data_IF_838863665518
#
_entry.id   IF_838863665518
#
_cell.length_a   1.000
_cell.length_b   1.000
_cell.length_c   1.000
_cell.angle_alpha   90.00
_cell.angle_beta   90.00
_cell.angle_gamma   90.00
#
_symmetry.space_group_name_H-M   'P 1'
#
loop_
_entity.id
_entity.type
_entity.pdbx_description
1 polymer ?
#
# COMPACT_ATOMS: atom_id res chain seq x y z
N UNK A 1 -7.65 14.33 -35.47
CA UNK A 1 -8.14 13.12 -35.90
C UNK A 1 -9.29 12.08 -35.34
N UNK A 2 -8.33 11.44 -34.34
CA UNK A 2 -9.23 10.44 -33.55
C UNK A 2 -10.95 11.10 -33.20
N UNK A 3 -10.65 12.55 -32.34
CA UNK A 3 -11.84 13.00 -31.60
C UNK A 3 -13.31 13.68 -32.71
N UNK A 4 -12.74 14.06 -33.67
CA UNK A 4 -13.26 14.66 -34.84
C UNK A 4 -13.96 13.48 -35.88
N UNK A 5 -13.32 12.69 -36.00
CA UNK A 5 -13.81 11.13 -36.28
C UNK A 5 -14.77 10.76 -35.63
N UNK A 6 -14.94 10.47 -34.36
CA UNK A 6 -15.48 10.42 -33.43
C UNK A 6 -16.78 10.95 -33.08
N UNK A 7 -16.32 12.39 -33.30
CA UNK A 7 -17.57 13.33 -33.01
C UNK A 7 -18.37 13.55 -34.42
N UNK A 8 -18.00 13.38 -36.00
CA UNK A 8 -18.65 13.54 -36.63
C UNK A 8 -19.87 12.09 -36.66
N UNK A 9 -19.08 11.17 -36.31
CA UNK A 9 -19.78 10.06 -36.78
C UNK A 9 -21.07 9.45 -35.54
N UNK A 10 -20.95 10.53 -34.22
CA UNK A 10 -21.85 10.62 -32.87
C UNK A 10 -22.65 11.51 -33.45
N UNK A 11 -22.70 12.29 -34.89
CA UNK A 11 -24.00 13.36 -35.06
C UNK A 11 -24.30 14.56 -34.02
N UNK A 12 -23.66 14.69 -32.84
CA UNK A 12 -23.63 15.70 -31.90
C UNK A 12 -22.78 15.46 -30.48
N UNK A 13 -22.92 16.55 -29.87
CA UNK A 13 -21.58 16.77 -29.26
C UNK A 13 -20.11 16.59 -29.20
N UNK A 14 -19.44 16.57 -28.62
CA UNK A 14 -17.67 16.64 -28.69
C UNK A 14 -17.09 15.02 -27.80
N UNK A 15 -17.05 14.35 -29.02
CA UNK A 15 -16.62 13.16 -28.39
C UNK A 15 -14.91 12.69 -28.55
N UNK A 16 -14.58 12.67 -27.05
CA UNK A 16 -12.65 12.98 -27.00
C UNK A 16 -12.06 11.65 -27.12
N UNK A 17 -10.70 11.84 -27.87
CA UNK A 17 -10.20 10.49 -28.40
C UNK A 17 -8.48 10.87 -27.83
N UNK A 18 -8.12 10.23 -26.94
CA UNK A 18 -6.83 10.60 -27.26
C UNK A 18 -6.24 9.49 -26.83
N UNK A 19 -4.75 9.14 -26.73
CA UNK A 19 -3.07 8.32 -26.26
C UNK A 19 -3.43 8.43 -24.66
N UNK A 20 -3.92 8.79 -24.09
CA UNK A 20 -4.26 8.59 -22.51
C UNK A 20 -5.06 9.04 -22.10
N UNK A 21 -6.02 9.22 -22.35
CA UNK A 21 -7.44 9.61 -21.89
C UNK A 21 -8.48 8.29 -22.56
N UNK A 22 -7.88 8.26 -23.58
CA UNK A 22 -8.91 6.49 -24.17
C UNK A 22 -8.76 5.33 -23.41
N UNK A 23 -7.33 4.53 -23.18
CA UNK A 23 -6.99 3.91 -22.88
C UNK A 23 -7.62 3.73 -21.20
N UNK A 24 -7.43 5.22 -20.31
CA UNK A 24 -7.73 5.06 -18.94
C UNK A 24 -8.82 4.69 -19.13
N UNK A 25 -9.67 5.48 -19.50
CA UNK A 25 -11.23 5.04 -19.44
C UNK A 25 -11.31 3.68 -20.26
N UNK A 26 -10.41 2.81 -20.67
CA UNK A 26 -10.90 2.14 -21.07
C UNK A 26 -10.63 1.26 -20.31
N UNK A 27 -9.70 1.14 -19.16
CA UNK A 27 -9.11 0.61 -18.05
C UNK A 27 -10.26 0.69 -16.65
N UNK A 28 -11.04 1.80 -16.89
CA UNK A 28 -12.44 1.54 -15.78
C UNK A 28 -13.70 1.27 -16.31
N UNK A 29 -13.98 1.27 -17.35
CA UNK A 29 -15.07 0.43 -17.85
C UNK A 29 -14.75 -0.83 -18.10
N UNK A 30 -13.60 -1.53 -18.09
CA UNK A 30 -13.18 -3.08 -17.66
C UNK A 30 -13.41 -3.50 -16.78
N UNK A 31 -12.87 -2.52 -15.50
CA UNK A 31 -13.07 -2.80 -14.19
C UNK A 31 -14.96 -2.43 -13.60
N UNK A 32 -15.35 -1.59 -14.17
CA UNK A 32 -16.76 -1.86 -14.14
C UNK A 32 -17.24 -2.64 -14.58
N UNK A 33 -17.47 -3.29 -16.04
CA UNK A 33 -17.61 -4.44 -16.22
C UNK A 33 -17.56 -6.11 -15.50
N UNK A 34 -16.07 -6.11 -14.73
CA UNK A 34 -15.85 -6.91 -14.44
C UNK A 34 -16.29 -7.35 -12.89
N UNK A 35 -16.49 -6.13 -12.58
CA UNK A 35 -17.28 -5.92 -11.20
C UNK A 35 -18.72 -6.23 -11.09
N UNK A 36 -19.46 -5.58 -12.39
CA UNK A 36 -20.73 -5.59 -12.43
C UNK A 36 -21.16 -6.98 -13.06
N UNK A 37 -20.63 -7.90 -13.60
CA UNK A 37 -21.02 -9.18 -14.14
C UNK A 37 -20.57 -10.83 -13.25
N UNK A 38 -19.44 -10.30 -11.89
CA UNK A 38 -19.41 -10.43 -11.21
C UNK A 38 -20.62 -11.62 -10.08
N UNK A 39 -20.56 -12.63 -10.48
CA UNK A 39 -21.46 -13.87 -9.27
C UNK A 39 -20.63 -14.50 -8.67
N UNK A 40 -20.89 -13.64 -7.28
CA UNK A 40 -20.15 -14.33 -5.51
C UNK A 40 -20.38 -15.62 -5.73
N UNK A 41 -19.42 -16.43 -5.81
CA UNK A 41 -19.88 -17.80 -5.05
C UNK A 41 -19.28 -17.97 -3.51
N UNK A 42 -20.36 -18.30 -2.70
CA UNK A 42 -20.21 -18.90 -1.80
C UNK A 42 -18.92 -20.05 -0.98
N UNK A 43 -18.45 -19.80 -0.09
CA UNK A 43 -17.24 -20.92 0.65
C UNK A 43 -17.53 -21.26 1.84
N UNK A 44 -17.19 -22.02 2.26
CA UNK A 44 -16.57 -22.55 3.66
C UNK A 44 -15.13 -21.95 4.76
N UNK A 45 -15.31 -22.21 5.64
CA UNK A 45 -13.78 -22.55 6.15
C UNK A 45 -13.82 -22.79 7.60
N UNK A 46 -13.24 -23.79 7.92
CA UNK A 46 -13.60 -23.93 9.02
C UNK A 46 -11.64 -23.26 9.67
N UNK A 47 -12.30 -22.77 11.06
CA UNK A 47 -11.70 -22.32 12.06
C UNK A 47 -11.12 -23.22 13.56
N UNK A 48 -10.07 -23.47 14.19
CA UNK A 48 -9.96 -23.43 15.20
C UNK A 48 -8.98 -22.38 16.18
N UNK A 49 -9.17 -22.63 17.74
CA UNK A 49 -8.63 -22.19 18.18
C UNK A 49 -8.02 -23.02 19.30
N UNK A 50 -6.64 -22.00 19.62
CA UNK A 50 -5.76 -22.59 20.52
C UNK A 50 -5.26 -21.71 22.05
N UNK A 51 -4.10 -22.27 23.15
CA UNK A 51 -3.97 -21.02 23.79
C UNK A 51 -3.17 -20.60 23.01
N UNK A 52 -2.77 -18.88 23.45
CA UNK A 52 -2.08 -17.99 22.92
C UNK A 52 -0.41 -17.66 23.92
N UNK A 53 -0.01 -16.88 23.62
CA UNK A 53 0.74 -16.17 24.45
C UNK A 53 -0.29 -15.33 25.29
N UNK A 54 0.11 -15.24 26.71
CA UNK A 54 -0.21 -14.08 27.74
C UNK A 54 -2.06 -14.66 27.83
N UNK A 55 -2.26 -15.99 28.35
CA UNK A 55 -3.50 -16.64 28.04
C UNK A 55 -4.67 -15.67 27.01
N UNK A 56 -3.91 -14.99 25.87
CA UNK A 56 -4.96 -14.88 24.87
C UNK A 56 -5.55 -16.22 24.01
N UNK A 57 -6.32 -16.36 22.68
CA UNK A 57 -5.98 -17.27 21.69
C UNK A 57 -5.92 -16.98 20.70
N UNK A 58 -5.13 -18.06 19.96
CA UNK A 58 -4.49 -18.25 18.38
C UNK A 58 -5.37 -18.48 17.82
N UNK A 59 -6.28 -18.06 16.53
CA UNK A 59 -7.05 -18.71 15.81
C UNK A 59 -5.82 -19.05 14.46
N UNK A 60 -6.36 -20.77 13.74
CA UNK A 60 -5.93 -20.81 12.78
C UNK A 60 -7.11 -21.31 11.98
N UNK A 61 -6.95 -20.85 10.61
CA UNK A 61 -7.55 -21.06 9.75
C UNK A 61 -7.44 -22.02 8.64
N UNK A 62 -8.60 -22.81 8.13
CA UNK A 62 -7.99 -24.40 6.93
C UNK A 62 -7.40 -23.38 6.06
N UNK A 63 -6.14 -24.42 5.60
CA UNK A 63 -5.77 -23.62 3.91
C UNK A 63 -6.89 -24.21 3.35
N UNK A 64 -7.59 -25.03 3.14
CA UNK A 64 -8.80 -24.79 2.23
C UNK A 64 -9.93 -24.19 2.50
N UNK A 65 -10.60 -24.24 1.72
CA UNK A 65 -11.81 -23.40 1.18
C UNK A 65 -13.01 -24.39 0.83
N UNK A 66 -14.07 -25.04 1.01
CA UNK A 66 -15.14 -25.69 0.65
C UNK A 66 -15.79 -24.84 -0.42
N UNK A 67 -16.64 -25.03 -0.91
CA UNK A 67 -17.84 -24.48 -2.24
C UNK A 67 -18.77 -24.81 -2.12
N UNK A 68 -18.87 -26.27 -1.11
CA UNK A 68 -20.39 -26.85 -0.41
C UNK A 68 -19.98 -26.53 0.88
N UNK A 69 -21.32 -26.86 1.59
CA UNK A 69 -21.35 -26.83 2.96
C UNK A 69 -21.46 -27.87 3.23
N UNK A 70 -21.58 -29.13 2.82
CA UNK A 70 -21.97 -30.60 3.33
C UNK A 70 -20.59 -30.93 3.54
N UNK A 71 -19.66 -31.06 2.84
CA UNK A 71 -18.29 -31.39 3.39
C UNK A 71 -17.59 -30.58 4.20
N UNK A 72 -17.74 -29.26 4.21
CA UNK A 72 -17.26 -28.13 4.88
C UNK A 72 -17.50 -29.07 6.74
N UNK A 73 -19.11 -29.28 6.93
CA UNK A 73 -19.79 -29.33 8.00
C UNK A 73 -19.30 -30.67 8.51
N UNK A 74 -19.07 -32.32 7.72
CA UNK A 74 -18.82 -33.14 7.92
C UNK A 74 -16.94 -33.18 8.55
N UNK A 75 -16.10 -32.65 7.58
CA UNK A 75 -14.94 -32.38 8.27
C UNK A 75 -14.89 -31.48 9.53
N UNK A 76 -16.18 -30.15 9.66
CA UNK A 76 -16.17 -29.20 10.74
C UNK A 76 -16.15 -30.50 12.15
N UNK A 77 -17.40 -31.68 11.80
CA UNK A 77 -17.69 -32.63 13.19
C UNK A 77 -16.40 -33.64 13.31
N UNK A 78 -15.60 -33.73 12.55
CA UNK A 78 -14.21 -34.43 12.99
C UNK A 78 -13.44 -33.66 13.38
N UNK A 79 -13.13 -32.69 12.94
CA UNK A 79 -11.93 -31.63 13.49
C UNK A 79 -12.53 -31.68 15.09
N UNK A 80 -13.98 -31.21 15.31
CA UNK A 80 -13.94 -30.76 16.64
C UNK A 80 -14.30 -32.43 17.77
N UNK A 81 -14.66 -33.55 16.89
CA UNK A 81 -14.75 -34.50 17.84
C UNK A 81 -12.68 -34.93 18.14
N UNK A 82 -12.24 -34.89 16.87
CA UNK A 82 -10.76 -34.99 17.57
C UNK A 82 -10.02 -34.05 18.84
N UNK A 83 -10.25 -33.23 19.13
CA UNK A 83 -10.14 -31.66 20.48
C UNK A 83 -8.91 -31.89 20.25
N UNK A 84 -7.85 -31.69 19.69
CA UNK A 84 -6.48 -31.88 19.48
C UNK A 84 -6.22 -31.42 17.79
N UNK A 85 -4.83 -31.06 17.25
CA UNK A 85 -4.21 -30.83 16.45
C UNK A 85 -2.50 -30.71 16.41
N UNK A 86 -2.12 -31.55 15.34
CA UNK A 86 -0.58 -31.88 15.38
C UNK A 86 0.36 -31.20 14.84
N UNK A 87 1.02 -29.99 14.92
CA UNK A 87 1.74 -29.33 14.65
C UNK A 87 2.39 -29.98 13.55
N UNK A 88 2.07 -29.93 12.41
CA UNK A 88 3.24 -30.60 10.73
C UNK A 88 3.98 -29.60 10.43
N UNK A 89 3.96 -28.18 10.55
CA UNK A 89 5.33 -27.23 10.10
C UNK A 89 5.52 -26.04 11.16
N UNK A 90 6.70 -25.39 11.91
CA UNK A 90 6.69 -24.22 12.50
C UNK A 90 7.78 -23.23 11.91
N UNK A 91 7.84 -22.20 11.24
CA UNK A 91 8.66 -21.46 10.40
C UNK A 91 8.92 -19.97 11.11
N UNK A 92 9.97 -20.09 11.21
CA UNK A 92 10.18 -18.57 12.23
C UNK A 92 11.21 -17.86 11.59
N UNK A 93 10.90 -16.34 11.15
CA UNK A 93 12.46 -15.41 10.05
C UNK A 93 12.22 -14.23 10.27
N UNK A 94 12.79 -13.72 10.88
CA UNK A 94 13.68 -12.30 11.01
C UNK A 94 13.00 -11.32 9.43
N UNK A 95 11.99 -10.82 9.27
CA UNK A 95 11.74 -10.33 7.99
C UNK A 95 12.46 -8.42 8.13
N UNK A 96 12.95 -8.17 7.53
CA UNK A 96 13.63 -6.72 7.52
C UNK A 96 12.28 -5.56 6.00
N UNK A 97 11.77 -4.76 6.44
CA UNK A 97 11.23 -3.42 5.62
C UNK A 97 11.87 -2.97 5.82
N UNK A 98 12.71 -2.45 4.38
CA UNK A 98 13.42 -0.67 3.74
C UNK A 98 12.56 -0.07 3.86
N UNK A 99 13.28 0.93 4.25
CA UNK A 99 12.44 2.33 4.71
C UNK A 99 11.98 2.82 3.48
N UNK A 100 10.16 3.74 3.26
CA UNK A 100 9.60 4.38 1.90
C UNK A 100 10.49 4.94 1.46
N UNK A 101 10.68 4.75 0.34
CA UNK A 101 10.92 6.01 -0.37
C UNK A 101 10.94 7.11 -0.51
N UNK A 102 11.03 8.44 -0.63
CA UNK A 102 10.74 9.45 -0.92
C UNK A 102 9.58 9.80 -1.95
N UNK A 103 8.93 10.97 -1.70
CA UNK A 103 7.42 10.83 -2.48
C UNK A 103 8.10 11.79 -3.82
N UNK A 104 7.57 11.29 -4.84
CA UNK A 104 7.20 11.91 -6.33
C UNK A 104 5.37 12.42 -6.08
N UNK A 105 4.94 12.86 -7.07
CA UNK A 105 3.82 13.58 -7.41
C UNK A 105 3.04 12.36 -7.12
N UNK A 106 2.90 11.13 -8.12
CA UNK A 106 1.80 10.16 -8.60
C UNK A 106 2.00 9.71 -6.65
N UNK A 107 2.48 9.45 -5.79
CA UNK A 107 2.43 8.75 -4.82
C UNK A 107 2.48 9.31 -3.61
N UNK A 108 2.75 10.76 -3.85
CA UNK A 108 2.19 11.52 -2.95
C UNK A 108 0.26 12.27 -2.98
N UNK A 109 -0.35 11.79 -4.24
CA UNK A 109 -1.82 12.11 -5.09
C UNK A 109 -2.33 10.89 -4.32
N UNK A 110 -1.28 9.17 -4.71
CA UNK A 110 -2.27 7.87 -3.87
C UNK A 110 -2.50 8.02 -2.83
N UNK A 111 -1.41 8.35 -1.65
CA UNK A 111 -1.33 8.36 -0.64
C UNK A 111 -2.41 9.57 0.47
N UNK A 112 -2.63 10.90 -0.59
CA UNK A 112 -3.26 11.80 0.06
C UNK A 112 -5.02 11.56 -0.22
N UNK A 113 -5.02 10.36 -1.43
CA UNK A 113 -6.22 10.19 -1.58
C UNK A 113 -6.37 9.03 -0.64
N UNK A 114 -5.74 8.60 -0.34
CA UNK A 114 -6.55 6.84 0.78
C UNK A 114 -5.97 7.47 2.05
N UNK A 115 -5.49 8.32 2.51
CA UNK A 115 -5.67 8.71 3.87
C UNK A 115 -6.96 10.10 4.42
N UNK A 116 -6.80 10.96 3.29
CA UNK A 116 -7.29 12.04 3.47
C UNK A 116 -8.49 12.60 2.51
N UNK A 117 -8.57 11.25 1.23
CA UNK A 117 -9.86 11.27 0.38
C UNK A 117 -9.45 12.93 -0.60
N UNK A 118 -8.48 13.29 -0.83
CA UNK A 118 -7.93 14.57 -2.19
C UNK A 118 -7.67 13.66 -3.33
N UNK A 119 -8.19 14.12 -4.49
CA UNK A 119 -8.27 14.17 -5.89
C UNK A 119 -6.85 14.25 -5.79
N UNK A 120 -6.50 13.88 -6.67
CA UNK A 120 -4.93 13.98 -7.71
C UNK A 120 -4.81 15.13 -7.66
N UNK A 121 -6.01 16.00 -8.77
CA UNK A 121 -5.83 17.10 -9.14
C UNK A 121 -5.48 18.48 -7.82
N UNK A 122 -6.48 18.14 -7.00
CA UNK A 122 -6.35 18.95 -5.57
C UNK A 122 -4.94 18.84 -4.54
N UNK A 123 -4.75 17.39 -4.87
CA UNK A 123 -3.10 17.41 -4.07
C UNK A 123 -1.84 18.59 -4.91
N UNK A 124 -2.13 18.34 -6.40
CA UNK A 124 -1.52 18.85 -6.89
C UNK A 124 -1.43 20.17 -7.01
N UNK A 125 -2.64 20.74 -6.65
CA UNK A 125 -2.84 22.20 -6.83
C UNK A 125 -2.18 22.59 -5.09
N UNK A 126 -2.42 22.10 -4.21
CA UNK A 126 -1.49 22.05 -3.04
C UNK A 126 -0.27 22.28 -2.97
N UNK A 127 0.14 21.46 -3.58
CA UNK A 127 1.92 21.07 -3.68
C UNK A 127 2.58 22.05 -4.64
N UNK A 128 1.67 22.56 -5.26
CA UNK A 128 1.92 23.55 -6.57
C UNK A 128 2.27 24.83 -5.26
N UNK A 129 0.87 25.70 -4.85
CA UNK A 129 1.02 26.41 -3.69
C UNK A 129 2.05 26.04 -3.07
N UNK A 130 2.34 25.04 -2.17
CA UNK A 130 3.62 25.30 -1.08
C UNK A 130 4.80 25.29 -1.63
N UNK A 131 4.99 24.74 -3.19
CA UNK A 131 6.22 25.54 -3.91
C UNK A 131 6.50 26.71 -4.37
N UNK A 132 5.62 27.94 -4.49
CA UNK A 132 5.62 28.54 -4.82
C UNK A 132 5.84 29.57 -3.37
N UNK A 133 4.93 29.00 -2.32
CA UNK A 133 5.32 29.49 -1.02
C UNK A 133 7.08 29.25 -0.71
N UNK A 134 7.75 28.81 -1.27
CA UNK A 134 9.20 28.13 -1.44
C UNK A 134 9.14 27.06 0.17
N UNK A 135 8.04 26.39 0.52
CA UNK A 135 7.98 25.50 1.58
C UNK A 135 8.38 23.73 0.66
N UNK A 136 7.83 23.46 -0.36
CA UNK A 136 8.47 22.35 -0.86
C UNK A 136 9.52 22.61 -2.15
N UNK A 137 10.05 21.42 -2.26
CA UNK A 137 10.81 21.23 -3.34
C UNK A 137 9.75 20.83 -4.55
N UNK A 138 10.05 21.32 -5.78
CA UNK A 138 9.49 21.09 -7.41
C UNK A 138 8.41 19.98 -7.42
N UNK A 139 7.11 20.27 -7.41
CA UNK A 139 6.15 19.15 -6.77
C UNK A 139 5.68 18.02 -8.23
N UNK A 140 6.30 18.49 -9.61
CA UNK A 140 5.51 17.91 -10.66
C UNK A 140 6.95 16.93 -11.13
N UNK A 141 7.59 16.24 -9.81
CA UNK A 141 8.70 15.24 -10.19
C UNK A 141 7.92 13.96 -10.17
N UNK A 142 9.10 13.53 -10.97
CA UNK A 142 8.68 11.93 -10.97
C UNK A 142 9.72 11.25 -10.18
N UNK A 143 10.35 11.54 -9.10
CA UNK A 143 11.88 10.91 -8.98
C UNK A 143 11.59 10.39 -7.49
N UNK A 144 11.58 9.60 -7.14
CA UNK A 144 11.86 9.43 -5.83
C UNK A 144 13.57 9.27 -4.72
N UNK A 145 14.41 10.12 -5.67
CA UNK A 145 15.47 9.74 -5.24
C UNK A 145 15.92 11.23 -5.23
N UNK A 146 17.25 11.40 -4.38
CA UNK A 146 18.28 12.59 -3.92
C UNK A 146 19.29 12.86 -4.88
N UNK A 147 20.29 13.71 -5.39
CA UNK A 147 21.76 13.56 -5.47
C UNK A 147 22.60 13.85 -3.97
N UNK A 148 23.56 13.33 -4.07
CA UNK A 148 24.67 13.14 -2.94
C UNK A 148 24.91 14.69 -2.36
N UNK A 149 24.49 15.80 -3.09
CA UNK A 149 24.25 17.27 -2.46
C UNK A 149 23.59 17.93 -1.85
N UNK A 150 22.20 17.39 -2.35
CA UNK A 150 20.85 17.13 -1.30
C UNK A 150 21.17 16.52 -0.53
N UNK A 151 21.38 14.93 -0.59
CA UNK A 151 21.45 14.91 0.93
C UNK A 151 22.59 15.17 1.76
N UNK A 152 23.34 15.96 1.81
CA UNK A 152 24.23 16.88 3.15
C UNK A 152 23.32 17.73 3.62
N UNK A 153 22.61 17.98 3.12
CA UNK A 153 21.58 18.69 3.63
C UNK A 153 20.39 18.20 4.46
N UNK A 154 20.10 17.16 4.51
CA UNK A 154 19.69 16.40 5.09
C UNK A 154 19.36 16.38 6.42
N UNK A 155 20.62 16.46 7.17
CA UNK A 155 20.37 16.67 8.88
C UNK A 155 19.82 17.66 9.40
N UNK A 156 20.68 19.07 8.38
CA UNK A 156 20.10 20.36 8.44
C UNK A 156 18.31 21.03 8.48
N UNK A 157 17.91 20.18 7.22
CA UNK A 157 16.34 20.22 7.24
C UNK A 157 15.61 18.99 7.95
N UNK A 158 16.17 17.71 8.86
CA UNK A 158 15.94 17.46 9.72
C UNK A 158 15.91 18.23 11.36
N UNK A 159 16.80 18.86 11.55
CA UNK A 159 17.09 19.68 12.50
C UNK A 159 15.65 20.58 12.62
N UNK A 160 14.96 20.98 11.73
CA UNK A 160 14.75 21.95 11.44
C UNK A 160 12.93 21.19 11.37
N UNK A 161 12.59 20.31 10.68
CA UNK A 161 11.62 19.38 11.04
C UNK A 161 11.25 18.78 12.62
N UNK A 162 12.34 18.45 12.51
CA UNK A 162 11.84 17.74 14.26
C UNK A 162 11.80 19.60 15.43
N UNK A 163 11.83 20.42 14.87
CA UNK A 163 11.87 21.54 15.56
C UNK A 163 10.16 21.94 15.50
N UNK A 164 9.38 21.24 14.30
CA UNK A 164 7.80 22.01 14.26
C UNK A 164 7.07 21.07 15.50
N UNK A 165 5.93 21.57 15.99
CA UNK A 165 5.31 20.89 17.24
C UNK A 165 4.69 19.49 16.49
N UNK A 166 4.59 19.48 14.97
CA UNK A 166 3.69 18.40 14.55
C UNK A 166 5.07 17.21 14.88
N UNK A 167 6.53 17.39 14.60
CA UNK A 167 7.14 16.14 14.30
C UNK A 167 8.19 16.43 15.45
N UNK A 168 8.00 17.21 16.83
CA UNK A 168 8.80 16.85 17.87
C UNK A 168 8.73 15.81 18.59
N UNK A 169 10.00 15.01 18.63
CA UNK A 169 10.77 13.91 19.23
C UNK A 169 10.27 12.68 18.52
N UNK A 170 10.44 12.95 16.77
CA UNK A 170 9.90 11.49 16.07
C UNK A 170 11.21 11.76 14.89
N UNK A 171 12.02 12.71 15.28
CA UNK A 171 12.96 13.15 14.45
C UNK A 171 14.29 12.48 15.59
N UNK A 172 15.09 11.36 15.37
CA UNK A 172 15.99 10.84 16.17
C UNK A 172 17.17 11.47 15.82
N UNK A 173 18.01 12.26 16.75
CA UNK A 173 19.05 13.49 16.42
C UNK A 173 20.49 12.04 16.33
N UNK A 174 20.19 10.55 17.01
CA UNK A 174 21.47 9.79 16.60
C UNK A 174 21.45 8.89 15.72
N UNK A 175 20.57 9.04 14.68
CA UNK A 175 20.65 7.50 13.61
C UNK A 175 21.25 8.27 12.51
N UNK A 176 21.81 7.48 12.14
CA UNK A 176 22.63 7.95 10.78
C UNK A 176 21.92 7.38 9.74
N UNK A 177 21.04 8.92 8.71
CA UNK A 177 20.20 8.82 7.63
C UNK A 177 20.26 7.72 6.53
N UNK A 178 19.43 6.87 6.64
CA UNK A 178 19.99 5.43 5.45
C UNK A 178 19.95 6.33 4.42
N UNK A 179 20.31 5.52 3.42
CA UNK A 179 20.67 6.15 1.93
C UNK A 179 20.01 5.50 0.80
N UNK A 180 18.61 5.00 1.28
CA UNK A 180 17.74 4.37 0.22
C UNK A 180 17.40 5.61 -0.60
N UNK A 181 16.94 6.45 -0.76
CA UNK A 181 16.27 7.34 -1.48
C UNK A 181 17.97 8.74 -2.03
N UNK A 182 19.02 8.18 -2.17
CA UNK A 182 19.84 8.67 -2.25
C UNK A 182 20.63 7.90 -3.46
N UNK A 183 20.50 8.49 -4.79
CA UNK A 183 20.87 7.66 -6.31
C UNK A 183 20.83 8.80 -6.98
N UNK A 184 21.70 9.95 -7.38
CA UNK A 184 22.15 10.69 -8.72
C UNK A 184 21.67 9.82 -9.78
N UNK A 185 21.55 8.64 -9.93
CA UNK A 185 21.40 7.75 -11.01
C UNK A 185 19.85 7.98 -11.94
N UNK A 186 19.26 7.79 -10.36
CA UNK A 186 17.48 7.75 -10.63
C UNK A 186 16.83 8.77 -10.43
N UNK A 187 17.52 10.11 -10.31
CA UNK A 187 16.72 11.59 -10.35
C UNK A 187 16.89 11.53 -11.73
N UNK A 188 15.53 12.16 -11.84
CA UNK A 188 15.08 12.42 -13.63
C UNK A 188 15.18 14.04 -13.60
N UNK A 189 14.13 14.77 -14.37
CA UNK A 189 14.45 15.88 -14.56
C UNK A 189 14.68 16.96 -12.90
N UNK A 190 13.63 16.26 -12.26
CA UNK A 190 13.90 16.73 -11.22
C UNK A 190 14.08 15.66 -9.68
N UNK A 191 14.80 15.75 -8.60
CA UNK A 191 14.47 15.14 -7.59
C UNK A 191 13.26 14.93 -6.67
N UNK A 192 13.48 13.92 -5.65
CA UNK A 192 11.97 14.00 -4.89
C UNK A 192 11.25 14.50 -4.15
N UNK A 193 10.32 14.84 -3.40
CA UNK A 193 9.98 15.82 -2.73
C UNK A 193 10.22 16.19 -1.12
N UNK A 194 10.62 17.08 -1.33
CA UNK A 194 11.41 17.16 0.49
C UNK A 194 10.58 18.82 0.55
N UNK A 195 10.59 18.94 1.71
CA UNK A 195 10.25 20.49 2.54
C UNK A 195 11.65 20.97 2.45
N UNK A 196 11.40 22.29 2.67
CA UNK A 196 12.46 23.41 2.88
C UNK A 196 13.07 23.64 4.18
N UNK A 197 13.84 24.48 4.14
CA UNK A 197 13.95 25.07 5.89
C UNK A 197 13.31 26.21 6.07
N UNK A 198 12.39 26.87 4.99
CA UNK A 198 11.31 27.80 5.12
C UNK A 198 10.37 27.81 5.83
N UNK A 199 9.90 28.12 7.32
CA UNK A 199 8.88 28.14 8.11
C UNK A 199 7.57 27.99 7.45
N UNK A 200 6.67 26.80 7.51
CA UNK A 200 5.21 26.63 6.94
C UNK A 200 4.44 27.67 8.09
N UNK A 201 4.36 28.98 7.71
CA UNK A 201 3.37 29.82 8.37
C UNK A 201 2.06 30.05 7.52
N UNK A 202 0.86 30.28 8.65
CA UNK A 202 -0.28 30.39 7.82
C UNK A 202 -1.40 29.29 7.18
N UNK A 203 -0.88 28.21 6.84
CA UNK A 203 -1.53 27.33 6.37
C UNK A 203 -2.38 26.74 6.32
N UNK A 204 -3.55 26.87 5.81
CA UNK A 204 -4.78 26.46 5.17
C UNK A 204 -4.76 24.63 6.54
N UNK A 205 -5.75 24.23 6.29
CA UNK A 205 -6.11 22.83 7.01
C UNK A 205 -5.66 21.69 6.00
N UNK A 206 -5.75 21.65 5.10
CA UNK A 206 -5.51 20.99 3.62
C UNK A 206 -4.41 21.10 3.01
N UNK A 207 -3.70 22.39 3.08
CA UNK A 207 -2.05 22.93 2.66
C UNK A 207 -1.09 22.35 3.82
N UNK A 208 -1.50 22.26 4.74
CA UNK A 208 -0.81 21.76 6.63
C UNK A 208 -0.56 20.07 6.26
N UNK A 209 -1.69 19.34 5.64
CA UNK A 209 -2.06 17.77 5.38
C UNK A 209 -0.90 17.60 4.52
N UNK A 210 -1.02 18.17 3.48
CA UNK A 210 -0.11 17.87 2.55
C UNK A 210 1.24 18.57 2.84
N UNK A 211 1.38 19.52 3.23
CA UNK A 211 3.09 19.78 4.07
C UNK A 211 3.34 18.69 4.76
N UNK A 212 3.00 18.39 6.15
CA UNK A 212 2.90 17.24 6.58
C UNK A 212 3.05 16.15 6.54
N UNK A 213 2.48 15.51 5.18
CA UNK A 213 2.91 14.21 4.55
C UNK A 213 4.16 14.41 4.02
N UNK A 214 4.59 15.65 3.15
CA UNK A 214 5.93 15.75 2.49
C UNK A 214 7.13 15.24 3.88
N UNK A 215 6.70 16.14 4.69
CA UNK A 215 7.46 16.14 5.76
C UNK A 215 8.03 15.18 6.77
N UNK A 216 6.67 14.14 7.04
CA UNK A 216 6.90 12.68 7.97
C UNK A 216 7.24 11.81 6.64
N UNK A 217 7.09 11.93 5.59
CA UNK A 217 7.73 10.61 4.41
C UNK A 217 9.66 11.28 4.33
N UNK A 218 9.83 12.45 4.83
CA UNK A 218 11.33 12.71 4.66
C UNK A 218 11.56 11.75 5.71
N UNK A 219 11.23 12.25 7.24
CA UNK A 219 11.19 11.15 8.39
C UNK A 219 11.53 9.52 7.97
N UNK A 220 10.47 9.17 7.52
CA UNK A 220 10.63 7.62 7.40
C UNK A 220 11.55 7.45 6.74
N UNK A 221 11.57 7.86 5.26
CA UNK A 221 12.60 7.64 4.12
C UNK A 221 14.24 7.18 4.89
N UNK A 222 14.67 8.27 5.64
CA UNK A 222 16.00 8.30 6.46
C UNK A 222 15.94 7.43 7.82
N UNK A 223 14.92 7.18 8.17
CA UNK A 223 15.25 6.40 9.16
C UNK A 223 15.29 5.16 9.33
N UNK A 224 15.64 4.52 10.44
CA UNK A 224 15.77 3.10 10.01
C UNK A 224 14.70 2.10 9.63
N UNK A 225 15.23 1.12 9.07
CA UNK A 225 14.47 -0.13 8.59
C UNK A 225 13.40 -0.42 9.89
N UNK A 226 12.08 -0.93 9.67
CA UNK A 226 11.95 -1.69 10.37
C UNK A 226 12.17 -3.16 10.33
N UNK A 227 12.15 -4.23 11.50
CA UNK A 227 12.55 -5.32 11.52
C UNK A 227 11.45 -6.17 12.56
N UNK A 228 10.50 -6.77 12.18
CA UNK A 228 10.22 -8.12 12.38
C UNK A 228 10.28 -9.70 12.71
N UNK A 229 9.91 -10.03 13.64
CA UNK A 229 9.99 -11.55 13.56
C UNK A 229 8.35 -12.04 13.06
N UNK A 230 8.41 -12.98 12.28
CA UNK A 230 7.31 -13.26 11.48
C UNK A 230 6.90 -14.74 11.97
N UNK A 231 6.35 -15.79 12.10
CA UNK A 231 5.81 -16.74 12.14
C UNK A 231 4.51 -17.55 11.53
N UNK A 232 4.82 -18.71 10.96
CA UNK A 232 3.72 -19.02 10.50
C UNK A 232 4.03 -20.51 11.21
N UNK A 233 2.55 -20.94 11.34
CA UNK A 233 2.32 -22.65 12.21
C UNK A 233 1.58 -23.07 11.25
N UNK A 234 1.30 -24.27 10.81
CA UNK A 234 0.91 -25.39 10.30
C UNK A 234 0.31 -26.14 11.49
N UNK A 235 -0.76 -26.99 11.48
CA UNK A 235 -1.24 -27.91 12.25
C UNK A 235 -2.31 -28.82 11.37
N UNK A 236 -1.92 -30.03 11.23
CA UNK A 236 -3.14 -30.63 11.33
C UNK A 236 -3.97 -31.41 12.01
N UNK A 237 -5.17 -31.43 12.19
CA UNK A 237 -6.44 -32.04 13.01
C UNK A 237 -7.51 -32.73 11.68
N UNK A 238 -7.72 -34.13 12.11
CA UNK A 238 -8.51 -35.33 11.01
C UNK A 238 -8.54 -35.05 10.30
N UNK A 239 -7.16 -34.73 9.55
CA UNK A 239 -7.01 -34.68 8.13
C UNK A 239 -7.42 -33.20 7.24
N UNK A 240 -7.37 -32.29 7.92
CA UNK A 240 -7.63 -30.84 7.93
C UNK A 240 -6.37 -30.01 8.13
N UNK A 241 -5.91 -29.29 6.94
CA UNK A 241 -4.70 -28.23 7.37
C UNK A 241 -5.08 -27.13 7.59
N UNK A 242 -4.48 -26.86 8.94
CA UNK A 242 -4.39 -24.98 9.40
C UNK A 242 -3.67 -24.44 9.48
N UNK A 243 -3.35 -23.49 9.22
CA UNK A 243 -2.40 -22.11 9.11
C UNK A 243 -2.91 -20.70 9.99
N UNK A 244 -1.72 -20.68 10.66
CA UNK A 244 -1.64 -19.05 11.18
C UNK A 244 -0.34 -18.27 10.63
N UNK A 245 -0.75 -17.33 10.89
CA UNK A 245 -0.02 -16.18 10.85
C UNK A 245 0.42 -14.98 11.72
N UNK A 246 1.56 -14.87 12.65
CA UNK A 246 1.92 -13.67 13.24
C UNK A 246 3.49 -12.65 13.33
N UNK A 247 2.96 -11.86 13.83
CA UNK A 247 4.69 -11.06 13.73
C UNK A 247 4.50 -10.19 14.91
N UNK A 248 5.67 -9.93 15.44
CA UNK A 248 6.35 -9.12 16.19
C UNK A 248 7.52 -8.03 15.65
N UNK A 249 7.00 -6.59 16.25
CA UNK A 249 7.90 -5.99 15.90
C UNK A 249 9.42 -5.70 16.89
N UNK A 250 10.38 -6.26 16.28
CA UNK A 250 11.50 -6.38 17.04
C UNK A 250 11.98 -4.82 17.12
N UNK A 251 11.97 -4.50 16.08
CA UNK A 251 12.79 -2.65 15.84
C UNK A 251 11.60 -2.24 14.71
N UNK A 252 10.98 -0.91 15.45
CA UNK A 252 10.09 -0.70 14.51
C UNK A 252 10.59 0.73 13.08
N UNK A 253 11.85 1.10 13.72
CA UNK A 253 12.16 1.72 12.53
C UNK A 253 11.35 2.98 12.11
N UNK A 254 11.29 3.38 10.94
CA UNK A 254 10.16 4.34 9.93
C UNK A 254 8.71 4.08 10.36
N UNK A 255 8.38 3.19 10.77
CA UNK A 255 6.79 2.58 11.29
C UNK A 255 6.22 3.70 12.72
N UNK A 256 7.58 3.76 13.39
CA UNK A 256 6.94 4.46 14.73
C UNK A 256 6.81 6.04 14.06
N UNK A 257 6.95 6.64 12.76
CA UNK A 257 6.97 8.32 12.66
C UNK A 257 5.76 8.46 12.99
N UNK A 258 4.63 7.98 12.79
CA UNK A 258 3.33 8.40 12.89
C UNK A 258 2.15 7.24 13.65
N UNK A 259 3.42 6.36 14.59
CA UNK A 259 2.71 5.90 15.38
C UNK A 259 1.81 4.97 15.85
N UNK A 260 1.59 4.16 14.10
CA UNK A 260 0.46 3.55 13.90
C UNK A 260 0.37 2.14 15.06
N UNK A 261 -0.47 1.60 15.82
CA UNK A 261 -0.67 0.36 16.22
C UNK A 261 -0.44 -0.60 14.94
N UNK A 262 0.56 -1.20 15.07
CA UNK A 262 0.59 -2.20 13.22
C UNK A 262 -0.58 -3.43 14.07
N UNK A 263 -2.13 -3.20 13.32
CA UNK A 263 -3.26 -4.73 13.79
C UNK A 263 -2.67 -5.57 13.41
N UNK A 264 -1.47 -5.78 13.07
CA UNK A 264 -0.93 -6.97 12.56
C UNK A 264 -0.21 -7.77 13.81
N UNK A 265 0.26 -7.24 14.68
CA UNK A 265 1.20 -7.87 15.93
C UNK A 265 0.32 -9.01 16.61
N UNK A 266 0.53 -9.89 16.02
CA UNK A 266 -0.34 -11.77 16.77
C UNK A 266 1.00 -12.39 17.04
N UNK A 267 1.59 -12.39 18.36
CA UNK A 267 2.88 -13.11 18.94
C UNK A 267 1.96 -14.61 18.83
N UNK A 268 3.19 -15.07 18.26
CA UNK A 268 2.47 -17.01 17.83
C UNK A 268 3.68 -17.69 19.37
N UNK A 269 2.54 -18.59 19.86
CA UNK A 269 3.62 -19.08 20.99
C UNK A 269 4.73 -19.88 20.45
N UNK A 270 5.69 -20.64 20.87
CA UNK A 270 7.12 -21.11 20.65
C UNK A 270 6.58 -22.50 19.87
N UNK A 271 5.80 -23.22 19.31
CA UNK A 271 5.27 -24.36 18.86
C UNK A 271 6.30 -24.62 17.65
N UNK A 272 6.82 -26.17 18.07
CA UNK A 272 7.75 -26.71 17.12
C UNK A 272 6.94 -28.19 16.59
N UNK A 273 7.45 -28.37 15.01
CA UNK A 273 6.74 -29.43 14.36
C UNK A 273 6.60 -30.73 15.94
N UNK A 274 5.29 -31.34 15.80
CA UNK A 274 5.19 -32.32 16.14
C UNK A 274 4.43 -32.23 17.56
N UNK A 275 4.48 -31.06 18.27
CA UNK A 275 3.50 -30.66 19.35
C UNK A 275 1.76 -30.52 18.96
N UNK A 276 1.73 -31.17 20.30
CA UNK A 276 0.01 -31.55 20.28
C UNK A 276 -0.78 -30.04 20.74
N UNK A 277 -1.37 -29.54 20.31
CA UNK A 277 -2.14 -28.55 20.77
C UNK A 277 -3.63 -28.93 20.97
N UNK A 278 -3.93 -28.68 21.81
CA UNK A 278 -5.16 -28.72 22.95
C UNK A 278 -6.67 -28.15 22.14
N UNK A 279 -7.38 -28.33 21.30
CA UNK A 279 -8.35 -26.75 21.04
C UNK A 279 -9.18 -26.28 22.19
N UNK A 280 -9.55 -25.25 22.02
CA UNK A 280 -9.84 -24.40 22.75
C UNK A 280 -11.66 -23.81 22.11
N UNK A 281 -11.21 -23.90 20.96
CA UNK A 281 -12.63 -24.03 19.63
C UNK A 281 -12.50 -24.11 18.52
N UNK A 282 -13.70 -24.58 18.24
CA UNK A 282 -13.78 -24.65 16.72
C UNK A 282 -15.17 -23.94 16.20
N UNK A 283 -15.22 -23.50 14.56
CA UNK A 283 -16.17 -22.74 14.04
C UNK A 283 -15.88 -22.75 12.51
N UNK A 284 -16.86 -22.62 11.67
CA UNK A 284 -16.85 -22.79 10.62
C UNK A 284 -17.51 -21.66 10.39
N UNK A 285 -17.00 -20.56 9.23
CA UNK A 285 -17.33 -19.15 8.71
C UNK A 285 -18.03 -19.74 7.07
N UNK A 286 -19.29 -18.69 7.28
CA UNK A 286 -19.51 -18.83 5.28
C UNK A 286 -19.18 -17.34 4.88
N UNK A 287 -18.61 -17.40 4.21
CA UNK A 287 -18.13 -16.42 3.19
C UNK A 287 -18.75 -16.16 1.84
N UNK A 288 -18.49 -15.33 0.87
CA UNK A 288 -19.15 -14.84 -0.15
C UNK A 288 -17.53 -14.43 -1.04
N UNK A 289 -17.07 -15.03 -2.50
CA UNK A 289 -16.33 -14.20 -3.12
C UNK A 289 -16.82 -12.77 -3.29
N UNK A 290 -15.71 -12.24 -3.88
CA UNK A 290 -16.51 -10.20 -3.80
C UNK A 290 -15.60 -10.16 -4.93
N UNK A 291 -16.00 -9.04 -6.08
CA UNK A 291 -15.47 -9.13 -7.16
C UNK A 291 -14.23 -7.74 -6.57
N UNK A 292 -13.38 -7.44 -7.82
CA UNK A 292 -12.14 -6.31 -7.82
C UNK A 292 -13.62 -5.13 -7.12
N UNK A 293 -12.54 -4.25 -6.35
CA UNK A 293 -13.46 -3.52 -6.22
C UNK A 293 -13.08 -2.28 -6.91
N UNK A 294 -14.21 -1.04 -7.42
CA UNK A 294 -13.83 -0.54 -8.64
C UNK A 294 -12.82 0.63 -8.21
N UNK A 295 -12.39 1.48 -9.45
CA UNK A 295 -11.11 1.99 -9.09
C UNK A 295 -11.49 3.00 -8.15
N UNK A 296 -10.82 3.60 -7.53
CA UNK A 296 -10.34 4.46 -6.89
C UNK A 296 -9.29 5.95 -7.65
N UNK A 297 -9.04 7.06 -7.43
CA UNK A 297 -7.85 7.53 -8.15
C UNK A 297 -6.92 7.30 -7.62
N UNK A 298 -6.62 6.69 -6.57
CA UNK A 298 -5.79 6.48 -5.79
C UNK A 298 -5.26 4.83 -6.83
N UNK A 299 -5.84 4.03 -6.41
CA UNK A 299 -6.30 2.48 -7.24
C UNK A 299 -5.96 2.75 -9.23
N UNK A 300 -6.74 3.52 -9.99
CA UNK A 300 -6.55 4.29 -11.15
C UNK A 300 -5.02 5.24 -11.23
N UNK A 301 -4.69 6.18 -10.74
CA UNK A 301 -3.21 6.74 -11.38
C UNK A 301 -2.29 5.03 -10.74
N UNK A 302 -2.47 4.06 -9.91
CA UNK A 302 -1.67 2.75 -9.89
C UNK A 302 -1.02 2.22 -11.53
N UNK A 303 -2.73 2.10 -11.57
CA UNK A 303 -3.17 0.94 -12.56
C UNK A 303 -2.19 1.97 -13.96
N UNK A 304 -2.44 3.28 -14.10
CA UNK A 304 -1.90 4.27 -14.77
C UNK A 304 -0.43 4.05 -14.79
N UNK A 305 0.18 4.36 -14.05
CA UNK A 305 1.11 4.27 -13.83
C UNK A 305 2.11 2.66 -13.86
N UNK A 306 1.45 1.81 -13.58
CA UNK A 306 2.13 0.43 -14.11
C UNK A 306 1.23 -0.77 -15.18
N UNK A 307 0.62 0.41 -15.93
CA UNK A 307 -0.15 0.31 -17.35
C UNK A 307 1.29 -0.64 -18.49
N UNK A 308 0.62 -1.54 -18.99
CA UNK A 308 1.93 -2.81 -20.07
C UNK A 308 2.67 -3.65 -18.78
N UNK A 309 2.81 -3.63 -17.50
CA UNK A 309 3.65 -4.42 -17.06
C UNK A 309 3.15 -6.49 -17.03
N UNK A 310 1.78 -6.16 -17.70
CA UNK A 310 1.20 -7.91 -17.99
C UNK A 310 1.51 -7.88 -19.21
N UNK A 311 1.69 -6.97 -20.33
CA UNK A 311 2.02 -7.07 -21.97
C UNK A 311 2.93 -8.62 -21.64
N UNK A 312 2.23 -9.68 -22.76
CA UNK A 312 3.47 -10.79 -22.99
C UNK A 312 5.05 -10.09 -23.71
N UNK A 313 5.16 -9.37 -24.47
CA UNK A 313 5.76 -9.02 -25.39
C UNK A 313 7.16 -8.13 -24.56
N UNK A 314 8.07 -8.32 -24.58
CA UNK A 314 9.26 -7.67 -23.88
C UNK A 314 9.36 -6.59 -23.73
N UNK A 315 9.60 -6.13 -25.17
CA UNK A 315 10.15 -5.20 -25.75
C UNK A 315 9.15 -3.90 -25.36
N UNK A 316 7.72 -4.15 -25.77
CA UNK A 316 6.45 -3.54 -25.55
C UNK A 316 6.56 -3.37 -24.35
N UNK A 317 6.74 -4.34 -22.99
CA UNK A 317 6.47 -3.99 -21.57
C UNK A 317 8.00 -3.37 -21.31
N UNK A 318 8.65 -3.54 -21.79
CA UNK A 318 10.20 -2.22 -21.36
C UNK A 318 10.00 -1.60 -22.16
N UNK A 319 9.13 -0.92 -23.14
CA UNK A 319 8.76 0.22 -23.21
C UNK A 319 7.97 1.39 -22.43
N UNK A 320 7.37 0.76 -21.81
CA UNK A 320 6.20 1.14 -21.07
C UNK A 320 6.38 0.96 -19.23
N UNK A 321 7.78 0.01 -19.43
CA UNK A 321 8.19 0.44 -17.78
C UNK A 321 7.99 1.49 -16.63
N UNK A 322 8.66 2.59 -17.03
CA UNK A 322 9.24 3.49 -16.72
C UNK A 322 7.97 4.49 -16.73
N UNK A 323 7.30 4.42 -17.87
CA UNK A 323 6.32 5.29 -18.47
C UNK A 323 4.91 5.38 -17.99
N UNK A 324 4.44 4.00 -18.16
CA UNK A 324 2.98 3.83 -18.19
C UNK A 324 2.03 4.77 -18.86
N UNK A 325 0.99 4.85 -18.84
CA UNK A 325 0.08 5.70 -19.19
C UNK A 325 -0.05 7.20 -18.86
N UNK A 326 0.53 8.36 -19.68
CA UNK A 326 0.79 9.36 -19.05
C UNK A 326 1.55 9.93 -18.08
N UNK A 327 2.18 10.97 -18.30
CA UNK A 327 3.21 11.32 -17.00
C UNK A 327 2.42 11.68 -15.61
N UNK A 328 3.34 11.96 -14.72
CA UNK A 328 2.75 12.28 -13.08
C UNK A 328 2.11 13.48 -13.37
N UNK A 329 2.80 15.10 -14.11
CA UNK A 329 2.00 16.10 -14.02
C UNK A 329 0.38 16.05 -14.93
N UNK A 330 0.37 14.72 -16.43
CA UNK A 330 -0.76 14.84 -16.79
C UNK A 330 -1.74 13.95 -16.57
N UNK A 331 -1.67 12.78 -15.54
CA UNK A 331 -2.42 12.17 -14.61
C UNK A 331 -3.59 12.51 -14.11
N UNK A 332 -3.48 13.21 -13.33
CA UNK A 332 -4.60 14.33 -12.59
C UNK A 332 -5.43 14.74 -13.63
N UNK A 333 -5.18 15.65 -14.59
CA UNK A 333 -6.16 16.43 -15.22
C UNK A 333 -6.67 15.47 -16.14
N UNK A 334 -6.03 14.29 -16.85
CA UNK A 334 -7.01 13.38 -17.20
C UNK A 334 -7.85 13.12 -16.52
N UNK A 335 -7.61 12.49 -15.77
CA UNK A 335 -8.60 11.89 -14.67
C UNK A 335 -10.12 12.74 -14.37
N UNK A 336 -9.84 14.09 -13.69
CA UNK A 336 -10.33 15.18 -13.70
C UNK A 336 -11.42 15.35 -14.75
N UNK A 337 -10.94 15.34 -16.27
CA UNK A 337 -11.31 15.34 -17.53
C UNK A 337 -12.51 15.11 -17.68
N UNK A 338 -13.10 13.64 -16.80
CA UNK A 338 -14.18 13.13 -17.08
C UNK A 338 -15.09 13.63 -15.83
N UNK A 339 -14.88 14.04 -14.80
CA UNK A 339 -15.81 14.53 -13.98
C UNK A 339 -17.04 15.22 -14.34
N UNK A 340 -18.13 14.98 -14.04
CA UNK A 340 -19.47 15.93 -13.70
C UNK A 340 -19.26 17.26 -13.95
#
# INVERSE_FOLDING_TARGET
NGTQALSIAAGHGTYSVGRVQTPTLAMVCARYWENRRFTPEAFWQLHIATDGCDEGTVKFSSSEKWKEKEPATELYDKVKSAGTATVTKAERKEKTEETPLLYDLTTLQKEANAKHGFTAEQTLEIAQKLYEKKLITYPRTGSRYIPEDVFAEIPKLFAFIGALPEWKGKVQAKAQPTRRSVDGGKVTDHHALLVTGEKPLFLSKEDSIIYQMVAGRMIEAFSEKCVKDTATVTAECAGVEFTVKGSVIRQAGWRAVYGGEDKEETAIPGWREGDTLTLKGCSTTEGKTKPKPLHTEATLLSAMETAGKDIEDDALRQALKDCGIGTPATRAAIIESWKP
#
